data_IF_423460844706
#
_entry.id   IF_423460844706
#
_cell.length_a   1.000
_cell.length_b   1.000
_cell.length_c   1.000
_cell.angle_alpha   90.00
_cell.angle_beta   90.00
_cell.angle_gamma   90.00
#
_symmetry.space_group_name_H-M   'P 1'
#
loop_
_entity.id
_entity.type
_entity.pdbx_description
1 polymer ?
#
# COMPACT_ATOMS: atom_id res chain seq x y z
N UNK A 1 -33.20 -12.80 15.90
CA UNK A 1 -32.73 -13.32 14.74
C UNK A 1 -31.79 -12.09 13.65
N UNK A 2 -32.46 -11.17 13.21
CA UNK A 2 -32.20 -10.41 11.98
C UNK A 2 -30.46 -9.77 12.64
N UNK A 3 -30.69 -9.64 13.95
CA UNK A 3 -28.97 -8.87 14.73
C UNK A 3 -28.18 -9.70 14.62
N UNK A 4 -28.05 -10.57 14.28
CA UNK A 4 -27.19 -11.43 14.40
C UNK A 4 -26.22 -11.63 13.10
N UNK A 5 -27.09 -11.99 11.84
CA UNK A 5 -26.92 -12.02 10.71
C UNK A 5 -26.01 -10.20 10.35
N UNK A 6 -26.99 -9.28 10.50
CA UNK A 6 -25.99 -8.14 10.48
C UNK A 6 -24.61 -8.13 11.50
N UNK A 7 -24.49 -8.73 12.27
CA UNK A 7 -23.34 -8.55 12.63
C UNK A 7 -21.93 -9.49 12.12
N UNK A 8 -22.40 -10.91 12.04
CA UNK A 8 -21.47 -11.63 11.08
C UNK A 8 -21.51 -11.06 9.64
N UNK A 9 -22.58 -10.25 9.04
CA UNK A 9 -21.76 -10.10 7.55
C UNK A 9 -21.02 -8.61 7.46
N UNK A 10 -21.15 -7.41 8.94
CA UNK A 10 -20.20 -6.84 9.51
C UNK A 10 -18.80 -7.63 9.17
N UNK A 11 -19.03 -8.48 10.22
CA UNK A 11 -17.41 -8.86 10.53
C UNK A 11 -17.01 -9.08 9.46
N UNK A 12 -17.38 -9.91 8.87
CA UNK A 12 -16.68 -10.84 7.28
C UNK A 12 -16.26 -9.02 6.18
N UNK A 13 -16.92 -8.50 6.36
CA UNK A 13 -16.44 -7.32 5.32
C UNK A 13 -15.27 -6.25 6.07
N UNK A 14 -15.34 -6.11 7.39
CA UNK A 14 -14.27 -5.43 8.48
C UNK A 14 -13.12 -6.40 8.10
N UNK A 15 -12.90 -7.79 8.43
CA UNK A 15 -12.09 -8.70 8.51
C UNK A 15 -11.70 -9.09 6.81
N UNK A 16 -12.28 -8.97 5.93
CA UNK A 16 -12.16 -8.48 4.50
C UNK A 16 -10.98 -7.08 4.25
N UNK A 17 -11.58 -5.69 4.91
CA UNK A 17 -10.68 -5.05 4.92
C UNK A 17 -9.38 -4.53 5.44
N UNK A 18 -9.48 -5.51 6.67
CA UNK A 18 -8.48 -5.76 6.97
C UNK A 18 -7.13 -6.37 6.40
N UNK A 19 -7.78 -7.75 6.29
CA UNK A 19 -6.73 -8.55 5.72
C UNK A 19 -5.97 -7.87 4.01
N UNK A 20 -7.07 -6.95 3.42
CA UNK A 20 -6.89 -6.48 2.19
C UNK A 20 -6.05 -5.02 2.30
N UNK A 21 -5.99 -4.53 3.72
CA UNK A 21 -5.09 -3.34 3.89
C UNK A 21 -3.61 -4.02 4.23
N UNK A 22 -3.41 -5.23 5.05
CA UNK A 22 -2.51 -5.46 5.64
C UNK A 22 -1.83 -5.72 4.19
N UNK A 23 -2.53 -6.71 3.30
CA UNK A 23 -1.66 -7.10 1.97
C UNK A 23 -1.10 -5.77 1.08
N UNK A 24 -1.75 -4.54 1.45
CA UNK A 24 -1.55 -3.34 0.70
C UNK A 24 0.11 -2.83 1.56
N UNK A 25 -0.12 -3.19 2.78
CA UNK A 25 1.20 -2.46 3.45
C UNK A 25 2.43 -3.42 3.70
N UNK A 26 2.24 -4.65 3.14
CA UNK A 26 3.27 -5.54 2.97
C UNK A 26 3.85 -4.82 1.58
N UNK A 27 2.93 -4.55 0.41
CA UNK A 27 3.22 -4.51 -0.50
C UNK A 27 4.16 -3.45 -0.76
N UNK A 28 3.56 -2.23 -0.27
CA UNK A 28 4.20 -1.14 -0.34
C UNK A 28 5.54 -1.28 0.84
N UNK A 29 5.78 -1.73 1.81
CA UNK A 29 6.80 -2.11 2.67
C UNK A 29 7.89 -2.51 1.82
N UNK A 30 7.64 -3.84 0.46
CA UNK A 30 8.18 -4.47 -0.15
C UNK A 30 9.14 -3.87 -1.50
N UNK A 31 8.04 -2.42 -1.70
CA UNK A 31 8.51 -1.81 -2.80
C UNK A 31 9.96 -0.39 -2.11
N UNK A 32 9.11 0.03 -1.15
CA UNK A 32 10.49 0.24 -0.17
C UNK A 32 11.91 -0.09 -0.12
N UNK A 33 11.60 -1.62 0.41
CA UNK A 33 13.02 -2.13 0.53
C UNK A 33 13.54 -2.48 -0.79
N UNK A 34 13.15 -2.65 -1.86
CA UNK A 34 13.50 -2.95 -3.02
C UNK A 34 13.94 -1.69 -3.82
N UNK A 35 13.40 -0.64 -3.54
CA UNK A 35 13.89 0.68 -4.46
C UNK A 35 14.99 1.17 -3.43
N UNK A 36 14.98 1.19 -1.93
CA UNK A 36 15.89 1.51 -1.00
C UNK A 36 17.84 0.44 -1.25
N UNK A 37 17.20 -0.69 -1.67
CA UNK A 37 18.59 -1.39 -2.25
C UNK A 37 19.18 -1.14 -3.57
N UNK A 38 18.26 -0.90 -4.35
CA UNK A 38 18.91 0.04 -5.53
C UNK A 38 20.08 1.05 -5.48
N UNK A 39 18.75 2.05 -4.35
CA UNK A 39 19.50 2.80 -4.55
C UNK A 39 20.96 3.22 -3.48
N UNK A 40 21.13 1.84 -2.78
CA UNK A 40 22.27 0.76 -1.60
C UNK A 40 23.64 0.87 -2.83
N UNK A 41 23.22 0.07 -4.09
CA UNK A 41 23.91 0.00 -5.46
C UNK A 41 24.32 1.18 -6.41
N UNK A 42 23.15 2.28 -6.35
CA UNK A 42 23.59 3.18 -7.28
C UNK A 42 23.45 4.71 -6.75
N UNK A 43 23.96 5.61 -6.70
CA UNK A 43 23.45 7.02 -6.74
C UNK A 43 22.02 7.70 -7.55
N UNK A 44 21.63 8.53 -7.16
CA UNK A 44 20.49 9.17 -7.88
C UNK A 44 19.08 9.03 -7.37
N UNK A 45 18.32 9.41 -8.20
CA UNK A 45 16.56 9.12 -7.49
C UNK A 45 16.02 8.12 -8.25
N UNK A 46 15.42 7.33 -7.53
CA UNK A 46 14.36 6.23 -7.79
C UNK A 46 13.38 6.59 -7.03
N UNK A 47 12.27 6.57 -8.16
CA UNK A 47 10.93 6.68 -8.00
C UNK A 47 10.44 5.48 -7.54
N UNK A 48 9.81 5.41 -6.51
CA UNK A 48 8.60 3.89 -6.36
C UNK A 48 7.55 4.06 -6.95
N UNK A 49 6.86 3.29 -7.69
CA UNK A 49 5.89 3.28 -8.24
C UNK A 49 5.27 1.64 -8.59
N UNK A 50 3.57 1.79 -7.99
CA UNK A 50 2.86 0.76 -8.42
C UNK A 50 2.01 1.03 -9.78
N UNK A 51 2.06 0.42 -10.55
CA UNK A 51 1.09 0.62 -11.69
C UNK A 51 1.92 2.11 -12.30
N UNK A 52 0.30 2.73 -12.33
CA UNK A 52 0.50 4.43 -12.79
C UNK A 52 0.75 5.09 -11.59
N UNK A 53 0.52 5.06 -10.34
CA UNK A 53 1.03 6.12 -9.44
C UNK A 53 2.20 5.89 -9.03
N UNK A 54 2.67 7.18 -8.72
CA UNK A 54 4.31 7.25 -8.28
C UNK A 54 4.09 7.94 -6.51
N UNK A 55 4.65 6.61 -5.74
CA UNK A 55 4.34 6.64 -4.33
C UNK A 55 5.54 7.00 -3.33
N UNK A 56 6.73 6.95 -3.57
CA UNK A 56 8.11 7.67 -2.81
C UNK A 56 8.94 7.63 -3.79
N UNK A 57 9.54 8.79 -3.36
CA UNK A 57 10.42 9.09 -4.45
C UNK A 57 11.54 8.83 -3.12
N UNK A 58 12.84 8.44 -3.38
CA UNK A 58 14.38 7.85 -2.51
C UNK A 58 15.41 8.38 -3.46
N UNK A 59 16.22 9.65 -2.80
CA UNK A 59 17.59 10.02 -3.14
C UNK A 59 18.72 9.81 -2.38
N UNK A 60 19.47 9.24 -3.24
CA UNK A 60 21.13 9.17 -2.63
C UNK A 60 22.05 10.20 -3.33
N UNK A 61 21.89 11.01 -3.20
CA UNK A 61 22.94 12.37 -3.68
C UNK A 61 24.62 12.47 -3.49
N UNK A 62 25.78 12.49 -4.07
CA UNK A 62 27.05 12.57 -3.51
C UNK A 62 26.79 14.04 -3.02
N UNK A 63 27.14 14.32 -2.15
CA UNK A 63 28.04 15.51 -1.13
C UNK A 63 29.16 16.07 -1.24
N UNK A 64 29.24 17.27 -1.69
CA UNK A 64 30.73 18.41 -1.88
C UNK A 64 32.19 17.73 -1.44
N UNK A 65 31.48 17.67 0.05
CA UNK A 65 32.64 17.62 1.58
C UNK A 65 32.86 15.36 1.07
N UNK A 66 32.29 14.64 0.64
CA UNK A 66 32.51 13.72 0.60
C UNK A 66 31.03 12.73 1.32
N UNK A 67 30.87 11.49 1.07
CA UNK A 67 29.56 10.79 1.57
C UNK A 67 28.44 11.24 1.36
N UNK A 68 27.48 10.68 1.10
CA UNK A 68 26.04 10.82 0.66
C UNK A 68 24.72 11.39 1.33
N UNK A 69 24.27 12.61 0.96
CA UNK A 69 22.90 12.68 1.54
C UNK A 69 21.56 12.09 1.21
N UNK A 70 20.86 11.17 2.49
CA UNK A 70 19.90 10.60 2.04
C UNK A 70 18.41 11.79 1.62
N UNK A 71 17.97 11.24 1.04
CA UNK A 71 16.49 11.90 0.66
C UNK A 71 15.54 10.98 0.63
N UNK A 72 13.91 11.41 1.58
CA UNK A 72 12.98 10.63 1.22
C UNK A 72 11.77 12.02 0.96
N UNK A 73 10.98 11.62 0.15
CA UNK A 73 9.40 11.69 0.05
C UNK A 73 8.79 10.94 -0.58
N UNK A 74 7.32 11.11 0.60
CA UNK A 74 6.43 10.40 -0.16
C UNK A 74 5.06 11.33 -0.95
N UNK A 75 4.86 10.87 -1.77
CA UNK A 75 3.69 11.42 -3.06
C UNK A 75 2.53 11.20 -2.60
N UNK A 76 1.81 11.91 -0.93
CA UNK A 76 0.46 11.72 -0.66
C UNK A 76 -0.46 11.63 -1.53
N UNK A 77 -0.77 12.11 -2.32
CA UNK A 77 -1.43 11.88 -3.41
C UNK A 77 -1.30 10.32 -4.33
N UNK A 78 -0.16 10.10 -4.34
CA UNK A 78 -0.29 8.85 -4.81
C UNK A 78 -0.50 7.54 -3.84
N UNK A 79 0.09 7.76 -2.59
CA UNK A 79 -0.05 7.21 -1.45
C UNK A 79 -1.74 6.65 -0.88
N UNK A 80 -2.36 7.78 -0.92
CA UNK A 80 -4.15 8.34 -0.68
C UNK A 80 -4.68 7.30 -2.15
N UNK A 81 -4.06 7.48 -3.24
CA UNK A 81 -4.66 6.78 -4.72
C UNK A 81 -4.76 5.17 -3.89
N UNK A 82 -3.12 5.17 -3.69
CA UNK A 82 -2.96 3.46 -3.89
C UNK A 82 -3.75 2.80 -2.28
N UNK A 83 -3.77 3.58 -1.11
CA UNK A 83 -4.55 2.99 -0.32
C UNK A 83 -5.99 2.97 -0.69
N UNK A 84 -6.65 3.82 -1.29
CA UNK A 84 -8.20 4.25 -1.30
C UNK A 84 -8.37 3.22 -2.55
N UNK A 85 -7.65 2.59 -3.06
CA UNK A 85 -7.69 1.29 -3.86
C UNK A 85 -7.95 -0.02 -3.68
N UNK A 86 -7.02 -0.10 -2.27
CA UNK A 86 -6.76 -1.32 -1.77
C UNK A 86 -8.23 -1.22 -0.82
N UNK A 87 -8.67 -0.27 -0.24
CA UNK A 87 -10.25 -0.33 0.56
C UNK A 87 -11.73 -0.62 -0.45
N UNK A 88 -11.35 0.15 -1.38
CA UNK A 88 -12.27 -0.24 -2.14
C UNK A 88 -12.34 -1.65 -3.13
N UNK A 89 -11.27 -2.78 -3.09
CA UNK A 89 -10.76 -3.82 -3.45
C UNK A 89 -11.58 -4.63 -2.58
N UNK A 90 -10.90 -4.51 -0.79
CA UNK A 90 -11.21 -5.15 0.18
C UNK A 90 -12.75 -5.27 0.22
N UNK A 91 -13.68 -3.68 0.25
CA UNK A 91 -15.09 -3.68 0.59
C UNK A 91 -15.85 -4.34 -0.85
N UNK A 92 -15.40 -4.48 -2.04
CA UNK A 92 -15.78 -5.62 -3.03
C UNK A 92 -15.54 -7.07 -2.53
N UNK A 93 -14.73 -7.25 -2.03
CA UNK A 93 -14.64 -8.59 -1.70
C UNK A 93 -15.08 -8.93 -0.76
N UNK A 94 -15.69 -8.15 0.25
CA UNK A 94 -16.19 -8.48 1.54
C UNK A 94 -17.50 -8.72 1.22
N UNK A 95 -18.08 -7.71 0.26
CA UNK A 95 -19.97 -6.97 -0.31
C UNK A 95 -19.81 -8.91 -1.42
N UNK A 96 -18.65 -9.28 -1.74
CA UNK A 96 -18.84 -10.15 -3.45
C UNK A 96 -18.96 -11.64 -1.57
N UNK A 97 -18.01 -11.69 -0.91
CA UNK A 97 -18.17 -12.79 0.03
C UNK A 97 -18.98 -12.96 0.80
N UNK A 98 -20.30 -11.65 1.31
CA UNK A 98 -21.35 -12.14 1.93
C UNK A 98 -22.42 -12.18 1.10
N UNK A 99 -22.41 -11.63 -0.38
CA UNK A 99 -23.56 -12.26 -1.33
C UNK A 99 -23.08 -14.09 -1.47
N UNK A 100 -22.29 -14.46 -1.72
CA UNK A 100 -21.80 -16.28 -2.12
C UNK A 100 -22.45 -16.71 -0.75
N UNK A 101 -22.12 -16.12 0.53
CA UNK A 101 -22.43 -17.06 1.47
C UNK A 101 -24.06 -17.37 1.99
N UNK A 102 -25.10 -16.28 1.06
CA UNK A 102 -26.00 -16.29 1.49
C UNK A 102 -27.29 -16.95 0.04
N UNK A 103 -26.22 -17.75 -1.01
CA UNK A 103 -26.61 -18.56 -1.89
C UNK A 103 -26.31 -20.33 -1.46
#
# INVERSE_FOLDING_TARGET
MAVLDSSQKQNIIASSIVVTLVVAAVVFSLLIISSSTQLSQSTGVVVASFGFMKLVEISKLPLEGGGYGAGFRMLQAGVLQYFGAWLLAGLLLGVFRTVKNHN
#
